data_IF_437151778943
#
_entry.id   IF_437151778943
#
_cell.length_a   1.000
_cell.length_b   1.000
_cell.length_c   1.000
_cell.angle_alpha   90.00
_cell.angle_beta   90.00
_cell.angle_gamma   90.00
#
_symmetry.space_group_name_H-M   'P 1'
#
loop_
_entity.id
_entity.type
_entity.pdbx_description
1 polymer ?
#
# COMPACT_ATOMS: atom_id res chain seq x y z
N UNK A 1 -3.89 -35.38 17.88
CA UNK A 1 -2.72 -33.63 18.17
C UNK A 1 -2.01 -33.36 16.76
N UNK A 2 -2.03 -34.24 15.79
CA UNK A 2 -1.27 -33.92 14.38
C UNK A 2 -2.66 -33.35 13.64
N UNK A 3 -3.70 -34.12 13.66
CA UNK A 3 -4.62 -33.22 12.74
C UNK A 3 -4.45 -31.69 12.91
N UNK A 4 -4.24 -31.56 14.40
CA UNK A 4 -4.76 -29.96 14.94
C UNK A 4 -3.59 -29.15 14.81
N UNK A 5 -2.64 -29.42 14.62
CA UNK A 5 -1.21 -28.52 13.76
C UNK A 5 -1.33 -28.55 12.43
N UNK A 6 -1.83 -29.58 11.52
CA UNK A 6 -2.16 -29.24 10.02
C UNK A 6 -3.02 -28.63 9.41
N UNK A 7 -4.08 -28.61 10.56
CA UNK A 7 -5.19 -27.41 10.51
C UNK A 7 -4.82 -26.35 10.69
N UNK A 8 -3.73 -25.96 11.53
CA UNK A 8 -3.45 -24.73 12.26
C UNK A 8 -2.68 -23.71 10.84
N UNK A 9 -1.71 -24.74 10.98
CA UNK A 9 -0.45 -24.54 9.76
C UNK A 9 -1.46 -23.93 8.23
N UNK A 10 -1.89 -24.69 7.99
CA UNK A 10 -2.59 -24.97 6.55
C UNK A 10 -2.91 -23.29 6.33
N UNK A 11 -3.47 -22.26 7.11
CA UNK A 11 -3.62 -21.22 6.65
C UNK A 11 -2.32 -20.03 6.53
N UNK A 12 -1.34 -20.33 7.22
CA UNK A 12 -0.18 -19.48 7.57
C UNK A 12 0.60 -20.12 5.64
N UNK A 13 0.78 -21.42 5.65
CA UNK A 13 1.04 -21.79 3.96
C UNK A 13 0.38 -21.24 2.97
N UNK A 14 -0.78 -21.17 3.18
CA UNK A 14 -1.63 -20.39 1.98
C UNK A 14 -1.15 -18.90 1.99
N UNK A 15 -1.34 -18.68 3.58
CA UNK A 15 -0.81 -16.77 3.36
C UNK A 15 0.61 -16.60 2.68
N UNK A 16 1.26 -17.64 2.57
CA UNK A 16 2.98 -17.44 2.86
C UNK A 16 2.94 -17.37 0.96
N UNK A 17 2.39 -19.08 0.50
CA UNK A 17 2.38 -19.21 -0.93
C UNK A 17 1.77 -18.24 -1.73
N UNK A 18 0.49 -16.96 -1.37
CA UNK A 18 -0.39 -16.15 -1.83
C UNK A 18 0.57 -15.20 -1.98
N UNK A 19 1.52 -14.92 -0.67
CA UNK A 19 2.46 -13.38 -0.64
C UNK A 19 3.42 -13.34 -1.41
N UNK A 20 4.05 -14.52 -1.52
CA UNK A 20 5.16 -14.26 -2.06
C UNK A 20 5.52 -13.80 -3.78
N UNK A 21 3.88 -14.67 -4.87
CA UNK A 21 4.01 -14.04 -6.11
C UNK A 21 3.44 -12.81 -6.39
N UNK A 22 2.71 -12.46 -5.18
CA UNK A 22 1.84 -11.05 -4.73
C UNK A 22 3.74 -10.15 -4.91
N UNK A 23 4.07 -10.13 -3.70
CA UNK A 23 5.33 -9.40 -3.97
C UNK A 23 6.28 -9.25 -4.80
N UNK A 24 6.23 -10.11 -5.33
CA UNK A 24 7.12 -10.80 -7.20
C UNK A 24 6.62 -9.72 -7.95
N UNK A 25 5.42 -9.78 -8.15
CA UNK A 25 4.41 -8.80 -9.30
C UNK A 25 4.33 -7.43 -9.28
N UNK A 26 4.25 -7.27 -7.51
CA UNK A 26 4.27 -5.92 -6.87
C UNK A 26 6.00 -5.20 -7.11
N UNK A 27 6.82 -6.31 -6.88
CA UNK A 27 8.53 -5.83 -7.21
C UNK A 27 8.74 -5.49 -8.90
N UNK A 28 7.89 -6.25 -9.50
CA UNK A 28 7.90 -5.53 -11.32
C UNK A 28 7.16 -4.73 -11.57
N UNK A 29 6.10 -4.50 -11.20
CA UNK A 29 5.05 -3.00 -11.14
C UNK A 29 5.94 -1.99 -11.02
N UNK A 30 6.48 -2.03 -9.89
CA UNK A 30 7.61 -1.03 -9.45
C UNK A 30 8.68 -0.85 -10.22
N UNK A 31 9.43 -1.64 -10.97
CA UNK A 31 10.43 -1.47 -11.51
C UNK A 31 10.02 -0.61 -12.81
N UNK A 32 9.26 -1.11 -13.50
CA UNK A 32 8.39 -0.28 -14.10
C UNK A 32 7.64 1.00 -14.05
N UNK A 33 8.04 1.85 -12.96
CA UNK A 33 7.51 3.12 -12.36
C UNK A 33 8.45 4.12 -13.44
N UNK A 34 7.85 4.88 -14.22
CA UNK A 34 9.13 6.62 -14.25
C UNK A 34 9.73 6.84 -13.03
N UNK A 35 10.84 7.43 -13.79
CA UNK A 35 11.65 8.30 -13.23
C UNK A 35 12.41 7.34 -11.99
N UNK A 36 12.38 6.33 -12.19
CA UNK A 36 12.79 5.66 -10.57
C UNK A 36 14.28 6.04 -9.74
N UNK A 37 14.87 6.73 -10.97
CA UNK A 37 16.36 7.26 -10.88
C UNK A 37 16.65 8.61 -10.19
N UNK A 38 14.91 9.18 -10.70
CA UNK A 38 15.48 10.88 -10.19
C UNK A 38 16.62 11.16 -9.49
N UNK A 39 16.73 10.47 -8.35
CA UNK A 39 16.97 10.79 -7.11
C UNK A 39 18.29 10.10 -6.91
N UNK A 40 18.84 9.45 -8.42
CA UNK A 40 20.20 9.20 -8.44
C UNK A 40 21.31 10.11 -8.93
N UNK A 41 22.32 10.36 -8.08
CA UNK A 41 22.93 11.05 -8.06
C UNK A 41 23.18 12.67 -7.47
N UNK A 42 22.37 12.74 -6.70
CA UNK A 42 22.09 13.74 -5.34
C UNK A 42 22.51 12.86 -4.35
N UNK A 43 23.10 14.48 -3.38
CA UNK A 43 23.37 14.20 -2.45
C UNK A 43 22.92 13.83 -1.14
N UNK A 44 22.96 13.41 -0.04
CA UNK A 44 21.84 13.06 0.82
C UNK A 44 20.91 13.91 1.41
N UNK A 45 21.04 15.08 1.80
CA UNK A 45 20.50 16.41 1.83
C UNK A 45 19.75 16.67 0.57
N UNK A 46 19.92 16.87 -0.23
CA UNK A 46 19.41 17.32 -1.74
C UNK A 46 17.72 16.48 -1.83
N UNK A 47 18.68 14.97 -1.09
CA UNK A 47 17.62 13.78 -1.82
C UNK A 47 16.53 14.34 -0.60
N UNK A 48 16.72 14.73 0.63
CA UNK A 48 15.67 14.54 1.70
C UNK A 48 15.55 15.75 1.50
N UNK A 49 15.49 16.84 1.28
CA UNK A 49 14.66 18.26 0.30
C UNK A 49 13.85 17.92 -0.61
N UNK A 50 14.11 17.23 -1.78
CA UNK A 50 13.31 16.89 -2.77
C UNK A 50 12.21 15.60 -2.22
N UNK A 51 12.57 14.82 -1.06
CA UNK A 51 11.43 14.29 -0.68
C UNK A 51 10.59 14.50 0.26
N UNK A 52 11.18 16.01 0.83
CA UNK A 52 9.98 16.34 1.82
C UNK A 52 9.58 17.45 1.30
N UNK A 53 9.89 18.15 0.53
CA UNK A 53 9.03 18.88 -1.15
C UNK A 53 8.20 18.34 -1.56
N UNK A 54 8.14 17.37 -2.35
CA UNK A 54 6.97 16.48 -2.64
C UNK A 54 5.93 15.53 -1.78
N UNK A 55 6.58 15.68 -0.50
CA UNK A 55 5.69 15.05 0.70
C UNK A 55 4.43 16.17 1.55
N UNK A 56 5.20 17.62 0.92
CA UNK A 56 4.30 18.94 1.54
C UNK A 56 3.89 19.68 0.89
N UNK A 57 4.11 19.34 -0.70
CA UNK A 57 3.53 19.74 -1.62
C UNK A 57 4.26 21.14 -2.07
N UNK A 58 5.42 21.85 -1.64
CA UNK A 58 5.98 22.74 -1.33
C UNK A 58 6.95 23.07 -2.80
N UNK A 59 7.11 24.33 -3.04
CA UNK A 59 8.56 24.38 -3.68
C UNK A 59 9.88 24.22 -3.54
N UNK A 60 10.19 24.00 -3.93
CA UNK A 60 12.26 23.65 -3.88
C UNK A 60 12.80 25.18 -4.27
N UNK A 61 13.67 25.58 -3.10
CA UNK A 61 14.36 27.04 -3.19
C UNK A 61 15.14 26.97 -4.65
N UNK A 62 15.99 25.73 -4.79
CA UNK A 62 16.99 25.28 -5.46
C UNK A 62 16.27 25.17 -7.04
N UNK A 63 16.85 25.87 -8.00
CA UNK A 63 15.95 25.92 -9.13
C UNK A 63 16.66 24.50 -10.36
N UNK A 64 17.75 24.36 -9.82
CA UNK A 64 18.84 22.96 -10.11
C UNK A 64 18.01 21.46 -9.56
N UNK A 65 17.36 21.81 -8.59
CA UNK A 65 16.41 20.25 -8.09
C UNK A 65 14.87 20.39 -8.23
N UNK A 66 14.51 21.34 -8.76
CA UNK A 66 13.24 21.54 -9.24
C UNK A 66 12.78 20.50 -10.17
N UNK A 67 13.66 20.36 -11.42
CA UNK A 67 13.68 19.08 -12.40
C UNK A 67 13.53 17.54 -11.31
N UNK A 68 14.33 17.33 -10.49
CA UNK A 68 14.29 16.27 -9.54
C UNK A 68 12.91 15.88 -8.86
N UNK A 69 12.66 17.14 -8.30
CA UNK A 69 11.58 16.98 -7.70
C UNK A 69 10.40 16.97 -8.61
N UNK A 70 9.96 17.50 -9.74
CA UNK A 70 8.81 16.96 -10.68
C UNK A 70 8.99 15.41 -10.82
N UNK A 71 10.42 14.51 -11.71
CA UNK A 71 10.57 13.91 -11.59
C UNK A 71 10.01 12.93 -10.53
N UNK A 72 10.68 12.86 -9.15
CA UNK A 72 10.09 12.66 -8.19
C UNK A 72 8.40 12.49 -7.75
N UNK A 73 8.11 13.46 -8.07
CA UNK A 73 6.43 13.61 -7.89
C UNK A 73 6.03 13.04 -8.84
N UNK A 74 6.08 12.60 -10.02
CA UNK A 74 5.61 11.56 -11.27
C UNK A 74 5.49 10.32 -10.75
N UNK A 75 6.82 10.07 -9.87
CA UNK A 75 7.32 8.50 -9.91
C UNK A 75 6.21 7.94 -8.13
N UNK A 76 6.06 8.99 -7.01
CA UNK A 76 5.09 8.94 -6.45
C UNK A 76 3.79 9.26 -6.85
N UNK A 77 3.30 9.77 -7.80
CA UNK A 77 1.87 9.42 -8.44
C UNK A 77 1.70 8.01 -8.96
N UNK A 78 2.45 7.69 -9.77
CA UNK A 78 2.35 6.31 -10.50
C UNK A 78 2.63 5.07 -9.22
N UNK A 79 3.09 5.07 -8.28
CA UNK A 79 3.19 4.48 -7.67
C UNK A 79 2.06 4.55 -6.49
N UNK A 80 1.64 5.48 -6.74
CA UNK A 80 0.42 5.80 -5.45
C UNK A 80 -0.92 4.99 -6.33
N UNK A 81 -0.84 5.62 -7.61
CA UNK A 81 -1.63 5.32 -8.39
C UNK A 81 -2.07 3.38 -8.41
N UNK A 82 -0.94 2.65 -8.64
CA UNK A 82 -0.28 1.16 -8.47
C UNK A 82 -0.95 0.86 -7.30
N UNK A 83 -0.87 1.52 -6.26
CA UNK A 83 -1.57 0.99 -4.93
C UNK A 83 -2.83 1.41 -4.61
N UNK A 84 -3.06 2.17 -5.21
CA UNK A 84 -4.09 2.02 -4.80
C UNK A 84 -5.45 1.69 -6.03
N UNK A 85 -4.98 0.87 -7.23
CA UNK A 85 -5.69 0.11 -7.85
C UNK A 85 -5.50 -1.26 -6.93
N UNK A 86 -4.57 -1.93 -6.53
CA UNK A 86 -4.01 -2.76 -5.14
C UNK A 86 -5.12 -2.45 -4.43
N UNK A 87 -5.54 -1.31 -3.59
CA UNK A 87 -6.12 -1.62 -2.38
C UNK A 87 -8.06 -1.50 -2.73
N UNK A 88 -8.04 -1.52 -3.95
CA UNK A 88 -9.63 -1.35 -4.42
C UNK A 88 -10.17 -2.65 -5.00
N UNK A 89 -8.70 -3.86 -5.46
CA UNK A 89 -8.85 -5.13 -5.30
C UNK A 89 -8.92 -5.62 -4.31
N UNK A 90 -8.08 -5.28 -2.88
CA UNK A 90 -7.98 -6.20 -1.93
C UNK A 90 -9.27 -6.12 -1.22
N UNK A 91 -9.65 -4.34 -1.22
CA UNK A 91 -11.16 -3.80 -0.50
C UNK A 91 -11.93 -5.21 -0.79
N UNK A 92 -12.42 -5.86 -2.51
CA UNK A 92 -13.14 -6.41 -2.58
C UNK A 92 -13.00 -7.70 -1.76
N UNK A 93 -11.97 -8.63 -1.79
CA UNK A 93 -11.38 -9.64 -0.96
C UNK A 93 -12.08 -9.23 0.51
N UNK A 94 -11.46 -8.45 0.96
CA UNK A 94 -11.69 -8.33 2.55
C UNK A 94 -13.38 -7.93 2.46
N UNK A 95 -13.96 -7.82 2.29
CA UNK A 95 -15.55 -7.41 2.00
C UNK A 95 -15.77 -9.18 1.79
N UNK A 96 -15.19 -10.18 0.97
CA UNK A 96 -15.33 -10.77 0.64
C UNK A 96 -15.42 -12.17 1.74
N UNK A 97 -14.30 -12.24 2.11
CA UNK A 97 -13.67 -12.36 3.86
C UNK A 97 -14.95 -12.40 4.73
N UNK A 98 -14.70 -11.41 4.79
CA UNK A 98 -15.90 -10.56 6.16
C UNK A 98 -17.27 -11.92 5.87
N UNK A 99 -17.87 -11.64 4.81
CA UNK A 99 -19.03 -12.21 4.60
C UNK A 99 -18.90 -13.66 4.92
N UNK A 100 -17.54 -14.06 4.79
CA UNK A 100 -17.61 -15.46 5.12
C UNK A 100 -17.01 -15.91 6.56
N UNK A 101 -16.56 -15.16 7.19
CA UNK A 101 -16.45 -14.65 8.99
C UNK A 101 -18.01 -14.68 9.20
N UNK A 102 -18.64 -13.82 9.16
CA UNK A 102 -19.65 -13.84 9.41
C UNK A 102 -20.76 -14.73 9.08
N UNK A 103 -20.57 -15.88 8.02
CA UNK A 103 -21.54 -17.02 7.91
C UNK A 103 -21.27 -17.94 8.32
N UNK A 104 -19.72 -17.72 8.81
CA UNK A 104 -18.98 -18.80 9.77
C UNK A 104 -19.76 -18.49 11.48
N UNK A 105 -19.91 -17.06 11.58
CA UNK A 105 -20.23 -17.30 13.37
C UNK A 105 -21.69 -17.61 13.38
N UNK A 106 -22.43 -17.17 12.26
CA UNK A 106 -23.88 -17.49 12.47
C UNK A 106 -23.89 -18.85 12.73
N UNK A 107 -23.16 -20.10 12.11
CA UNK A 107 -22.96 -21.40 12.15
C UNK A 107 -22.88 -21.82 13.71
N UNK A 108 -22.00 -20.95 13.96
CA UNK A 108 -21.33 -21.30 15.15
C UNK A 108 -22.02 -21.52 16.80
N UNK A 109 -22.30 -22.86 17.33
CA UNK A 109 -22.70 -22.69 18.63
C UNK A 109 -22.29 -22.58 19.64
N UNK A 110 -20.72 -22.19 19.66
CA UNK A 110 -19.78 -22.38 20.85
C UNK A 110 -19.50 -20.93 20.90
N UNK A 111 -19.79 -19.97 19.62
CA UNK A 111 -19.86 -18.47 20.30
C UNK A 111 -18.39 -17.62 20.64
N UNK A 112 -17.29 -18.64 20.33
CA UNK A 112 -15.99 -17.82 21.08
C UNK A 112 -14.91 -18.11 20.12
N UNK A 113 -14.79 -18.88 19.34
CA UNK A 113 -14.12 -18.54 18.22
C UNK A 113 -13.69 -17.84 17.46
N UNK A 114 -14.98 -17.03 16.42
CA UNK A 114 -15.28 -16.53 15.52
C UNK A 114 -15.11 -14.49 15.91
N UNK A 115 -14.85 -14.35 17.14
CA UNK A 115 -14.67 -13.18 17.91
C UNK A 115 -13.14 -12.47 17.59
N UNK A 116 -12.23 -13.09 17.34
CA UNK A 116 -11.15 -12.70 16.88
C UNK A 116 -10.74 -12.84 15.67
N UNK A 117 -11.83 -13.83 14.95
CA UNK A 117 -11.55 -13.67 13.79
C UNK A 117 -12.20 -12.35 12.77
N UNK A 118 -13.42 -12.11 13.78
CA UNK A 118 -14.45 -10.84 13.21
C UNK A 118 -13.67 -9.70 13.48
N UNK A 119 -12.74 -9.39 14.62
CA UNK A 119 -12.02 -8.34 14.90
C UNK A 119 -10.76 -7.77 14.26
N UNK A 120 -10.15 -9.15 13.90
CA UNK A 120 -9.14 -9.29 12.86
C UNK A 120 -10.07 -8.56 11.30
N UNK A 121 -10.71 -9.46 11.18
CA UNK A 121 -11.39 -9.13 9.82
C UNK A 121 -11.88 -7.49 9.68
N UNK A 122 -12.15 -7.08 10.78
CA UNK A 122 -12.65 -5.55 10.86
C UNK A 122 -11.52 -4.70 10.65
N UNK A 123 -10.19 -5.03 11.56
CA UNK A 123 -8.94 -4.04 11.51
C UNK A 123 -8.20 -4.48 9.99
N UNK A 124 -8.30 -5.28 9.47
CA UNK A 124 -7.81 -5.42 8.40
C UNK A 124 -9.06 -4.91 7.29
N UNK A 125 -10.13 -4.67 6.99
CA UNK A 125 -10.77 -4.02 6.12
C UNK A 125 -10.61 -2.34 6.31
N UNK A 126 -10.72 -1.89 8.13
CA UNK A 126 -9.83 -0.66 8.52
C UNK A 126 -8.76 -0.30 7.62
N UNK A 127 -7.84 -1.20 7.98
CA UNK A 127 -6.45 -0.71 7.07
C UNK A 127 -6.93 -0.17 5.18
N UNK A 128 -7.27 -0.80 5.07
CA UNK A 128 -7.69 -1.14 3.63
C UNK A 128 -8.09 0.60 3.01
N UNK A 129 -8.93 0.66 3.98
CA UNK A 129 -9.52 2.23 3.78
C UNK A 129 -8.84 3.49 4.25
N UNK A 130 -7.86 3.34 5.15
CA UNK A 130 -7.08 4.32 5.88
C UNK A 130 -6.11 4.48 4.74
N UNK A 131 -5.55 3.67 4.57
CA UNK A 131 -4.04 3.37 3.36
C UNK A 131 -5.20 4.17 1.77
N UNK A 132 -6.16 3.72 0.93
CA UNK A 132 -6.51 4.55 0.00
C UNK A 132 -6.33 6.09 0.43
N UNK A 133 -7.28 6.38 1.28
CA UNK A 133 -7.17 8.27 1.95
C UNK A 133 -5.26 8.66 2.29
N UNK A 134 -4.91 7.80 2.25
CA UNK A 134 -3.61 7.86 2.67
C UNK A 134 -2.50 8.24 1.01
N UNK A 135 -3.07 7.17 0.16
CA UNK A 135 -2.64 7.26 -1.10
C UNK A 135 -2.92 8.14 -1.95
N UNK A 136 -4.37 8.77 -1.65
CA UNK A 136 -4.74 9.85 -2.46
C UNK A 136 -4.38 11.26 -2.23
N UNK A 137 -4.11 11.47 -0.90
CA UNK A 137 -3.31 12.49 -0.22
C UNK A 137 -2.13 12.90 -0.47
N UNK A 138 -1.17 11.63 -0.70
CA UNK A 138 0.08 11.72 -1.17
C UNK A 138 0.42 12.27 -2.85
N UNK A 139 -0.52 11.77 -3.55
CA UNK A 139 -1.27 11.99 -4.92
C UNK A 139 -1.19 13.52 -4.75
N UNK A 140 -2.23 13.90 -4.27
CA UNK A 140 -2.73 15.63 -4.55
C UNK A 140 -1.13 16.36 -4.11
N UNK A 141 -0.39 15.41 -2.97
CA UNK A 141 0.26 16.65 -2.82
C UNK A 141 1.89 16.93 -3.81
N UNK A 142 1.96 15.64 -4.16
CA UNK A 142 2.67 15.25 -5.60
C UNK A 142 2.20 16.46 -6.37
N UNK A 143 1.20 16.22 -6.98
CA UNK A 143 0.63 17.26 -7.90
C UNK A 143 0.70 18.34 -7.29
N UNK A 144 0.49 18.78 -6.38
CA UNK A 144 0.49 20.10 -5.92
C UNK A 144 2.56 20.47 -6.31
N UNK A 145 3.41 19.34 -5.63
CA UNK A 145 4.68 19.83 -5.47
C UNK A 145 4.97 19.97 -7.51
N UNK A 146 4.64 19.25 -7.94
CA UNK A 146 4.71 19.46 -9.69
C UNK A 146 4.30 20.73 -9.88
N UNK A 147 3.01 21.32 -9.89
CA UNK A 147 2.62 23.06 -10.33
C UNK A 147 3.57 23.93 -9.34
N UNK A 148 3.80 23.78 -8.51
CA UNK A 148 5.15 24.82 -8.05
C UNK A 148 6.44 25.02 -8.25
N UNK A 149 6.72 23.40 -8.85
CA UNK A 149 8.22 23.23 -9.67
C UNK A 149 8.62 23.40 -11.06
N UNK A 150 7.11 23.53 -11.78
CA UNK A 150 7.39 23.23 -12.97
C UNK A 150 6.39 24.15 -13.97
#
# INVERSE_FOLDING_TARGET
>A
MVLSTVIVLLPFVVVIALAVPLVLLQRRQFAALPHRDALAGLAAPERTEVRDAVRTGRPVADPTLAAATTAWAEHEIAAGEVNLRWQRVLRWVYVGLAVIVVAAALTDRDGHTWLFTALFTVLLIGTSFFNIARYQRAIARARAAITANG
#
